data_IF_189510267662
#
_entry.id   IF_189510267662
#
_cell.length_a   1.000
_cell.length_b   1.000
_cell.length_c   1.000
_cell.angle_alpha   90.00
_cell.angle_beta   90.00
_cell.angle_gamma   90.00
#
_symmetry.space_group_name_H-M   'P 1'
#
loop_
_entity.id
_entity.type
_entity.pdbx_description
1 polymer ?
#
# COMPACT_ATOMS: atom_id res chain seq x y z
N UNK A 1 37.29 -12.12 2.87
CA UNK A 1 36.44 -11.06 4.33
C UNK A 1 35.67 -10.37 3.97
N UNK A 2 36.07 -9.48 3.15
CA UNK A 2 35.59 -7.99 3.17
C UNK A 2 34.25 -8.30 2.56
N UNK A 3 34.18 -8.89 1.14
CA UNK A 3 32.74 -9.71 0.75
C UNK A 3 32.05 -9.87 1.22
N UNK A 4 32.52 -11.20 2.14
CA UNK A 4 31.70 -11.77 3.21
C UNK A 4 30.72 -10.96 4.11
N UNK A 5 32.07 -10.19 4.55
CA UNK A 5 31.31 -9.31 5.68
C UNK A 5 30.01 -7.90 4.83
N UNK A 6 30.77 -7.39 3.93
CA UNK A 6 29.54 -6.64 3.29
C UNK A 6 28.30 -7.78 3.06
N UNK A 7 28.64 -8.67 2.46
CA UNK A 7 27.06 -9.73 2.22
C UNK A 7 26.35 -9.95 3.68
N UNK A 8 27.05 -10.34 4.37
CA UNK A 8 26.50 -10.35 5.81
C UNK A 8 26.01 -9.09 6.29
N UNK A 9 26.30 -7.80 6.51
CA UNK A 9 26.06 -6.69 7.30
C UNK A 9 24.93 -6.31 6.38
N UNK A 10 24.47 -6.38 4.69
CA UNK A 10 23.29 -6.07 3.98
C UNK A 10 22.20 -7.03 4.80
N UNK A 11 22.47 -8.73 4.78
CA UNK A 11 21.66 -9.30 5.60
C UNK A 11 20.93 -9.05 6.66
N UNK A 12 21.90 -8.61 7.40
CA UNK A 12 21.63 -8.31 9.05
C UNK A 12 21.07 -7.03 9.19
N UNK A 13 21.45 -5.57 8.37
CA UNK A 13 20.75 -4.43 8.14
C UNK A 13 19.25 -4.85 7.91
N UNK A 14 18.54 -5.47 7.06
CA UNK A 14 17.68 -6.34 6.24
C UNK A 14 16.93 -6.44 7.49
N UNK A 15 17.08 -8.03 7.90
CA UNK A 15 16.05 -8.06 8.88
C UNK A 15 15.91 -7.84 10.23
N UNK A 16 17.34 -6.58 10.53
CA UNK A 16 17.02 -6.31 11.87
C UNK A 16 16.12 -4.94 11.41
N UNK A 17 15.77 -4.27 10.33
CA UNK A 17 14.87 -3.24 10.23
C UNK A 17 13.91 -4.08 10.10
N UNK A 18 13.58 -4.81 9.67
CA UNK A 18 12.04 -5.51 9.60
C UNK A 18 11.82 -5.90 10.73
N UNK A 19 12.38 -6.74 11.53
CA UNK A 19 12.25 -6.87 13.14
C UNK A 19 11.40 -5.89 13.52
N UNK A 20 12.89 -4.53 14.05
CA UNK A 20 11.94 -3.55 14.32
C UNK A 20 10.88 -3.30 13.91
N UNK A 21 10.71 -3.12 13.00
CA UNK A 21 9.27 -2.19 12.41
C UNK A 21 8.20 -3.06 13.04
N UNK A 22 8.03 -4.42 12.68
CA UNK A 22 7.51 -5.41 13.19
C UNK A 22 6.74 -5.55 14.47
N UNK A 23 8.17 -4.69 15.37
CA UNK A 23 7.94 -4.99 16.61
C UNK A 23 7.02 -3.38 17.29
N UNK A 24 6.90 -2.46 16.53
CA UNK A 24 5.98 -1.50 16.35
C UNK A 24 7.28 -0.06 16.58
N UNK A 25 8.03 -0.01 16.55
CA UNK A 25 9.32 0.84 16.66
C UNK A 25 8.91 1.75 15.31
N UNK A 26 9.33 3.62 15.91
CA UNK A 26 8.71 4.64 15.19
C UNK A 26 10.25 4.39 14.07
N UNK A 27 9.92 4.38 13.06
CA UNK A 27 10.56 4.05 11.69
C UNK A 27 11.66 5.20 11.51
N UNK A 28 12.27 6.21 11.99
CA UNK A 28 13.14 6.65 12.07
C UNK A 28 14.02 6.33 13.38
N UNK A 29 13.72 6.03 14.51
CA UNK A 29 14.47 5.03 15.35
C UNK A 29 14.84 4.09 14.64
N UNK A 30 13.71 3.09 14.60
CA UNK A 30 14.55 1.98 13.71
C UNK A 30 15.63 1.66 12.68
N UNK A 31 15.60 2.99 11.77
CA UNK A 31 16.65 2.77 10.66
C UNK A 31 17.90 3.35 11.81
N UNK A 32 17.93 4.75 12.37
CA UNK A 32 19.10 5.02 12.90
C UNK A 32 20.00 3.83 13.42
N UNK A 33 19.03 3.12 14.81
CA UNK A 33 19.76 2.30 15.63
C UNK A 33 20.25 1.26 14.67
N UNK A 34 19.47 0.63 13.52
CA UNK A 34 19.83 -0.53 12.58
C UNK A 34 20.69 -0.13 11.99
N UNK A 35 20.99 1.03 11.41
CA UNK A 35 22.56 1.20 10.43
C UNK A 35 23.67 1.32 11.41
N UNK A 36 23.31 2.19 12.58
CA UNK A 36 24.37 2.48 13.55
C UNK A 36 25.08 0.73 14.11
N UNK A 37 24.44 0.42 14.57
CA UNK A 37 24.58 -1.08 14.67
C UNK A 37 25.54 -1.75 13.73
N UNK A 38 24.46 -1.53 12.57
CA UNK A 38 25.31 -2.43 11.31
C UNK A 38 26.48 -1.70 10.73
N UNK A 39 27.20 -0.26 11.24
CA UNK A 39 27.94 -0.03 10.34
C UNK A 39 29.07 -0.03 11.26
N UNK A 40 29.05 -0.03 12.96
CA UNK A 40 29.63 -0.02 14.25
C UNK A 40 30.01 -1.60 13.62
N UNK A 41 30.09 -2.71 13.45
CA UNK A 41 29.83 -4.36 13.08
C UNK A 41 30.84 -4.52 11.97
N UNK A 42 30.65 -3.67 11.01
CA UNK A 42 31.42 -3.71 9.98
C UNK A 42 32.63 -3.49 9.81
N UNK A 43 33.12 -1.86 10.51
CA UNK A 43 33.91 -1.00 10.46
C UNK A 43 34.70 -2.00 11.45
N UNK A 44 34.22 -2.51 12.96
CA UNK A 44 35.18 -3.29 13.57
C UNK A 44 35.78 -4.69 12.89
N UNK A 45 34.40 -5.58 11.89
CA UNK A 45 35.40 -6.37 11.06
C UNK A 45 36.27 -6.17 9.78
N UNK A 46 36.31 -4.87 9.70
CA UNK A 46 36.92 -4.18 8.63
C UNK A 46 38.46 -4.23 9.41
N UNK A 47 38.18 -3.66 10.90
CA UNK A 47 39.60 -3.64 11.37
C UNK A 47 40.24 -5.08 12.02
N UNK A 48 39.70 -6.03 12.23
CA UNK A 48 40.18 -7.42 12.55
C UNK A 48 41.15 -7.82 11.30
N UNK A 49 40.22 -7.61 10.02
CA UNK A 49 40.57 -7.96 9.05
C UNK A 49 41.85 -7.09 8.14
N UNK A 50 41.89 -6.13 8.90
CA UNK A 50 42.87 -5.50 7.75
C UNK A 50 44.07 -5.47 8.01
N UNK A 51 44.26 -6.27 9.56
CA UNK A 51 45.53 -6.85 9.86
C UNK A 51 45.94 -8.15 8.78
N UNK A 52 45.45 -8.23 7.95
CA UNK A 52 45.73 -8.78 6.86
C UNK A 52 45.26 -8.46 5.63
N UNK A 53 45.06 -7.46 5.21
CA UNK A 53 44.81 -6.60 3.34
C UNK A 53 44.67 -5.01 3.85
N UNK A 54 44.52 -4.67 2.30
CA UNK A 54 44.69 -3.56 2.23
C UNK A 54 43.58 -2.51 2.49
N UNK A 55 43.30 -1.53 3.35
CA UNK A 55 42.42 -0.25 4.04
C UNK A 55 41.57 -0.05 3.01
N UNK A 56 42.15 0.16 1.44
CA UNK A 56 41.68 1.29 0.34
C UNK A 56 40.56 0.47 -0.24
N UNK A 57 39.89 -1.26 0.40
CA UNK A 57 39.48 -1.80 -0.20
C UNK A 57 38.29 -1.51 1.33
N UNK A 58 38.30 -1.52 2.16
CA UNK A 58 37.22 -1.13 3.36
C UNK A 58 36.58 0.12 3.00
N UNK A 59 36.95 1.27 2.40
CA UNK A 59 36.48 2.33 2.24
C UNK A 59 35.70 2.32 1.40
N UNK A 60 36.41 1.96 0.07
CA UNK A 60 35.21 1.43 -1.12
C UNK A 60 33.63 0.37 -0.90
N UNK A 61 33.95 -0.19 0.02
CA UNK A 61 32.99 -1.42 0.55
C UNK A 61 31.87 -1.20 1.23
N UNK A 62 32.46 -0.10 2.23
CA UNK A 62 31.87 1.09 3.39
C UNK A 62 30.64 2.38 2.52
N UNK A 63 31.53 3.03 1.57
CA UNK A 63 30.71 3.03 0.76
C UNK A 63 29.53 2.69 -0.37
N UNK A 64 29.63 1.86 -0.58
CA UNK A 64 28.89 0.63 -1.08
C UNK A 64 27.46 0.19 0.01
N UNK A 65 28.25 -0.22 0.76
CA UNK A 65 26.87 -0.30 2.07
C UNK A 65 26.48 0.50 2.55
N UNK A 66 26.87 1.39 2.51
CA UNK A 66 25.87 3.12 3.01
C UNK A 66 24.95 3.49 1.63
N UNK A 67 25.22 3.23 0.54
CA UNK A 67 24.57 4.07 -0.66
C UNK A 67 23.43 2.41 -0.61
N UNK A 68 23.57 0.82 -0.23
CA UNK A 68 22.79 0.19 -0.19
C UNK A 68 21.96 0.36 0.89
N UNK A 69 22.15 0.80 2.20
CA UNK A 69 21.39 1.15 3.41
C UNK A 69 20.10 2.24 3.07
N UNK A 70 20.82 3.59 2.49
CA UNK A 70 20.39 4.25 1.65
C UNK A 70 18.79 4.26 1.19
N UNK A 71 19.05 2.79 -0.19
CA UNK A 71 18.50 2.37 -0.76
C UNK A 71 16.94 1.77 -0.18
N UNK A 72 17.53 0.97 0.34
CA UNK A 72 16.58 -0.14 1.73
C UNK A 72 15.47 1.15 2.10
N UNK A 73 16.12 1.83 3.04
CA UNK A 73 15.08 2.90 3.89
C UNK A 73 14.73 3.97 2.88
N UNK A 74 14.59 3.96 1.52
CA UNK A 74 13.64 4.84 0.93
C UNK A 74 12.55 3.93 0.38
N UNK A 75 13.27 2.95 -0.14
CA UNK A 75 12.44 1.90 -0.29
C UNK A 75 11.22 1.37 0.36
N UNK A 76 11.53 0.80 1.85
CA UNK A 76 10.50 1.06 3.01
C UNK A 76 9.63 1.82 3.10
N UNK A 77 10.25 3.22 3.35
CA UNK A 77 9.81 4.37 3.70
C UNK A 77 8.78 4.51 2.39
N UNK A 78 8.71 4.12 0.94
CA UNK A 78 8.28 4.48 -0.32
C UNK A 78 6.77 3.65 0.32
N UNK A 79 6.77 2.48 0.93
CA UNK A 79 5.86 1.09 1.05
C UNK A 79 5.09 1.72 2.30
N UNK A 80 5.86 1.97 3.10
CA UNK A 80 4.82 2.27 4.46
C UNK A 80 3.87 3.84 3.92
N UNK A 81 4.05 4.92 3.46
CA UNK A 81 3.64 5.96 2.55
C UNK A 81 2.51 5.63 1.54
N UNK A 82 2.80 4.50 1.23
CA UNK A 82 1.83 4.26 0.19
C UNK A 82 0.88 3.47 0.71
N UNK A 83 0.80 2.63 1.34
CA UNK A 83 0.29 1.28 2.39
C UNK A 83 -0.66 2.18 3.44
N UNK A 84 0.03 3.54 3.83
CA UNK A 84 -0.80 4.74 4.57
C UNK A 84 -1.87 5.43 3.70
N UNK A 85 -1.25 5.66 2.38
CA UNK A 85 -2.43 6.73 1.94
C UNK A 85 -3.48 5.40 0.89
N UNK A 86 -2.97 4.45 0.81
CA UNK A 86 -4.41 3.68 0.27
C UNK A 86 -5.33 3.53 1.26
N UNK A 87 -4.93 3.16 3.02
CA UNK A 87 -5.89 2.99 3.66
C UNK A 87 -6.77 4.35 4.16
N UNK A 88 -5.67 5.64 3.85
CA UNK A 88 -6.49 6.62 3.98
C UNK A 88 -8.11 7.01 2.80
N UNK A 89 -7.18 6.43 1.84
CA UNK A 89 -8.92 6.61 0.58
C UNK A 89 -9.65 5.76 0.89
N UNK A 90 -9.28 4.14 1.05
CA UNK A 90 -10.14 3.53 1.61
C UNK A 90 -11.31 3.83 2.45
N UNK A 91 -10.90 3.90 3.70
CA UNK A 91 -11.68 4.98 4.61
C UNK A 91 -12.48 6.14 4.10
N UNK A 92 -11.86 6.67 3.31
CA UNK A 92 -12.83 7.72 2.99
C UNK A 92 -13.58 7.60 1.81
N UNK A 93 -13.29 6.78 1.15
CA UNK A 93 -14.26 6.46 0.39
C UNK A 93 -15.58 5.45 1.09
N UNK A 94 -15.20 4.67 1.57
CA UNK A 94 -16.43 4.22 2.83
C UNK A 94 -17.01 4.81 3.45
N UNK A 95 -16.45 5.87 4.14
CA UNK A 95 -17.07 6.96 4.70
C UNK A 95 -17.56 8.14 4.14
N UNK A 96 -17.73 8.16 2.50
CA UNK A 96 -18.07 9.07 2.20
C UNK A 96 -19.75 9.16 0.87
N UNK A 97 -19.75 10.62 1.58
CA UNK A 97 -21.33 11.10 1.50
C UNK A 97 -21.89 10.45 -0.19
N UNK A 98 -20.73 10.84 -0.82
CA UNK A 98 -21.25 9.88 -1.84
C UNK A 98 -21.74 9.19 -2.54
N UNK A 99 -21.16 8.06 -1.43
CA UNK A 99 -21.59 6.33 -1.29
C UNK A 99 -23.14 6.35 -0.57
N UNK A 100 -23.46 7.22 0.23
CA UNK A 100 -24.63 7.83 0.43
C UNK A 100 -25.50 7.99 -0.36
N UNK A 101 -25.43 9.27 -0.87
CA UNK A 101 -26.30 9.92 -2.30
C UNK A 101 -26.05 8.96 -3.08
N UNK A 102 -24.93 7.79 -2.98
CA UNK A 102 -25.47 7.23 -4.55
C UNK A 102 -26.33 6.06 -4.55
N UNK A 103 -26.56 5.17 -2.78
CA UNK A 103 -27.39 4.57 -2.31
C UNK A 103 -29.09 5.21 -2.32
N UNK A 104 -29.07 6.10 -2.29
CA UNK A 104 -30.30 7.06 -2.04
C UNK A 104 -30.93 7.24 -3.76
N UNK A 105 -29.78 7.20 -4.67
CA UNK A 105 -30.51 7.42 -5.57
C UNK A 105 -30.73 6.50 -6.46
N UNK A 106 -30.00 5.16 -6.20
CA UNK A 106 -30.43 4.01 -6.51
C UNK A 106 -31.84 3.49 -6.11
N UNK A 107 -32.00 3.48 -4.90
CA UNK A 107 -33.26 3.33 -4.22
C UNK A 107 -34.29 4.13 -4.61
N UNK A 108 -34.51 5.63 -4.90
CA UNK A 108 -34.84 6.29 -5.56
C UNK A 108 -35.45 5.98 -7.01
N UNK A 109 -34.30 5.26 -7.66
CA UNK A 109 -34.87 4.83 -9.58
C UNK A 109 -35.65 3.64 -9.11
N UNK A 110 -35.41 2.98 -8.12
CA UNK A 110 -36.00 0.86 -7.99
C UNK A 110 -37.51 1.85 -7.35
N UNK A 111 -37.72 2.93 -6.46
CA UNK A 111 -38.98 3.09 -6.50
C UNK A 111 -39.65 3.49 -7.62
N UNK A 112 -39.20 4.37 -8.34
CA UNK A 112 -39.83 5.25 -9.38
C UNK A 112 -40.49 3.93 -10.62
N UNK A 113 -38.89 2.68 -10.90
CA UNK A 113 -39.45 2.29 -11.79
C UNK A 113 -40.96 0.87 -10.53
N UNK A 114 -40.84 0.59 -10.10
CA UNK A 114 -41.55 0.14 -8.73
C UNK A 114 -43.02 0.86 -9.32
N UNK A 115 -43.08 2.08 -8.86
CA UNK A 115 -44.30 2.70 -9.09
C UNK A 115 -45.15 2.90 -10.73
N UNK A 116 -44.22 3.09 -11.68
CA UNK A 116 -43.97 2.88 -12.47
C UNK A 116 -45.09 1.87 -13.77
N UNK A 117 -44.18 0.69 -12.86
CA UNK A 117 -44.94 -1.05 -13.22
C UNK A 117 -46.10 -1.39 -12.97
N UNK A 118 -46.60 -0.60 -11.56
CA UNK A 118 -47.89 -0.31 -11.06
C UNK A 118 -48.66 0.02 -11.96
N UNK A 119 -48.20 1.22 -11.92
CA UNK A 119 -49.22 2.27 -12.83
C UNK A 119 -49.67 1.67 -14.32
N UNK A 120 -48.60 1.08 -14.74
CA UNK A 120 -48.85 0.32 -16.14
C UNK A 120 -49.89 -0.68 -15.72
N UNK A 121 -49.24 -1.90 -14.92
CA UNK A 121 -50.56 -2.85 -14.26
C UNK A 121 -51.90 -2.39 -13.84
N UNK A 122 -52.08 -1.20 -13.69
CA UNK A 122 -53.30 -0.58 -14.12
C UNK A 122 -54.64 -1.26 -14.57
N UNK A 123 -55.45 -1.97 -14.13
CA UNK A 123 -56.54 -2.63 -14.86
C UNK A 123 -57.37 -1.65 -16.31
N UNK A 124 -57.33 -0.30 -15.67
CA UNK A 124 -58.14 0.59 -16.33
C UNK A 124 -56.39 1.22 -17.58
N UNK A 125 -55.26 1.23 -17.69
CA UNK A 125 -54.48 1.20 -18.38
C UNK A 125 -54.18 0.15 -19.49
N UNK A 126 -54.45 -1.58 -18.31
CA UNK A 126 -53.95 -2.58 -19.59
C UNK A 126 -55.18 -2.77 -20.37
N UNK A 127 -56.57 -2.31 -20.31
CA UNK A 127 -57.56 -2.66 -21.02
C UNK A 127 -57.72 -1.40 -21.78
N UNK A 128 -57.25 -0.35 -21.89
CA UNK A 128 -56.84 0.94 -22.77
C UNK A 128 -55.91 0.36 -23.65
N UNK A 129 -54.55 -0.22 -23.59
CA UNK A 129 -53.89 -0.67 -24.37
C UNK A 129 -54.14 -1.85 -24.87
N UNK A 130 -55.20 -2.71 -24.39
CA UNK A 130 -55.75 -3.98 -24.98
C UNK A 130 -56.14 -3.38 -26.12
N UNK A 131 -57.13 -2.45 -26.03
CA UNK A 131 -58.12 -1.88 -26.81
C UNK A 131 -57.37 -1.04 -27.90
N UNK A 132 -56.17 -0.49 -27.43
CA UNK A 132 -55.66 0.28 -28.61
C UNK A 132 -54.45 -0.70 -29.35
N UNK A 133 -54.04 -1.63 -29.34
CA UNK A 133 -53.36 -2.64 -29.80
C UNK A 133 -54.27 -3.02 -30.70
N UNK A 134 -55.46 -4.09 -30.21
CA UNK A 134 -56.43 -4.09 -31.66
C UNK A 134 -57.33 -3.09 -32.21
N UNK A 135 -57.53 -1.93 -31.83
CA UNK A 135 -57.29 -0.94 -33.00
C UNK A 135 -56.22 -1.13 -34.46
N UNK A 136 -54.64 -1.06 -33.84
CA UNK A 136 -53.84 -0.33 -34.85
C UNK A 136 -53.14 -1.31 -35.42
N UNK A 137 -53.92 -3.23 -35.11
CA UNK A 137 -53.88 -4.10 -35.98
C UNK A 137 -55.12 -4.64 -36.93
N UNK A 138 -56.36 -3.61 -37.11
CA UNK A 138 -57.04 -3.69 -38.02
C UNK A 138 -56.61 -2.93 -39.15
#
# INVERSE_FOLDING_TARGET
MLMHLYSNTINRFKTSLEQSLNEGQEYLAAIHLCSQSCMLEFDQGCEDAAIQQSECNASKFREKLICYMLSEMMAEYKKQITHALIRRVEYLLEGSEIDTKLQHLREHARNLLEMKAREAADPGRVLMRMKDRYITSL
#
